data_IF_963559806167
#
_entry.id   IF_963559806167
#
_cell.length_a   1.000
_cell.length_b   1.000
_cell.length_c   1.000
_cell.angle_alpha   90.00
_cell.angle_beta   90.00
_cell.angle_gamma   90.00
#
_symmetry.space_group_name_H-M   'P 1'
#
loop_
_entity.id
_entity.type
_entity.pdbx_description
1 polymer ?
#
# COMPACT_ATOMS: atom_id res chain seq x y z
N UNK A 1 10.45 15.19 11.85
CA UNK A 1 10.22 14.83 10.47
C UNK A 1 8.99 14.51 9.84
N UNK A 2 8.40 14.49 9.06
CA UNK A 2 7.04 13.90 8.66
C UNK A 2 6.52 12.75 8.20
N UNK A 3 5.45 12.76 8.97
CA UNK A 3 5.10 11.77 9.39
C UNK A 3 3.48 11.17 8.01
N UNK A 4 3.96 10.13 7.82
CA UNK A 4 3.27 8.94 6.46
C UNK A 4 2.64 7.86 7.07
N UNK A 5 1.37 8.18 6.49
CA UNK A 5 0.80 6.49 7.25
C UNK A 5 0.36 6.24 6.14
N UNK A 6 0.78 4.62 5.67
CA UNK A 6 0.27 3.53 4.74
C UNK A 6 -0.98 3.06 5.25
N UNK A 7 -1.83 2.84 3.89
CA UNK A 7 -3.16 2.81 3.89
C UNK A 7 -3.86 1.50 2.65
N UNK A 8 -3.94 0.29 3.73
CA UNK A 8 -3.95 -1.07 2.75
C UNK A 8 -5.10 -0.62 2.17
N UNK A 9 -5.83 -0.91 1.37
CA UNK A 9 -7.44 -0.83 0.86
C UNK A 9 -7.15 -2.39 0.17
N UNK A 10 -8.67 -3.11 0.13
CA UNK A 10 -9.41 -4.32 -0.26
C UNK A 10 -8.18 -5.43 0.26
N UNK A 11 -7.43 -5.40 1.21
CA UNK A 11 -6.89 -7.10 1.33
C UNK A 11 -7.86 -7.04 3.35
N UNK A 12 -7.38 -7.74 4.11
CA UNK A 12 -8.12 -8.22 5.07
C UNK A 12 -7.80 -7.00 6.21
N UNK A 13 -8.59 -6.33 6.63
CA UNK A 13 -8.70 -5.05 7.36
C UNK A 13 -7.61 -5.47 8.87
N UNK A 14 -7.93 -6.39 9.05
CA UNK A 14 -6.58 -7.50 10.67
C UNK A 14 -4.85 -6.81 9.91
N UNK A 15 -4.72 -6.01 8.68
CA UNK A 15 -3.44 -6.25 8.68
C UNK A 15 -3.04 -4.75 8.32
N UNK A 16 -2.32 -4.32 10.50
CA UNK A 16 -2.22 -3.50 10.74
C UNK A 16 -0.93 -2.44 9.11
N UNK A 17 -1.40 -1.51 9.21
CA UNK A 17 -0.68 -0.76 8.31
C UNK A 17 0.09 0.29 8.89
N UNK A 18 1.28 0.58 8.74
CA UNK A 18 2.59 1.21 9.90
C UNK A 18 2.33 2.31 9.20
N UNK A 19 2.30 3.26 10.81
CA UNK A 19 2.74 4.66 10.36
C UNK A 19 4.18 5.08 11.34
N UNK A 20 4.89 5.46 10.25
CA UNK A 20 6.45 5.98 10.04
C UNK A 20 6.61 7.69 9.62
N UNK A 21 7.51 7.41 10.42
CA UNK A 21 8.29 9.39 10.30
C UNK A 21 9.73 8.90 9.23
N UNK A 22 9.42 9.56 7.83
CA UNK A 22 10.74 9.91 7.20
C UNK A 22 11.12 11.26 7.22
N UNK A 23 12.23 11.28 6.39
CA UNK A 23 12.96 12.71 6.19
C UNK A 23 12.34 13.43 4.76
N UNK A 24 12.04 13.18 4.29
CA UNK A 24 11.04 13.12 2.69
C UNK A 24 10.17 12.16 2.15
N UNK A 25 9.30 12.67 1.11
CA UNK A 25 8.66 11.66 0.20
C UNK A 25 9.11 10.98 -0.48
N UNK A 26 10.29 10.95 -0.57
CA UNK A 26 10.90 9.91 -1.78
C UNK A 26 11.60 8.65 -0.66
N UNK A 27 11.71 9.26 0.50
CA UNK A 27 12.12 7.95 1.69
C UNK A 27 10.79 7.58 1.86
N UNK A 28 9.85 8.00 2.12
CA UNK A 28 8.25 7.21 2.11
C UNK A 28 7.91 6.57 0.85
N UNK A 29 8.79 6.83 -0.06
CA UNK A 29 8.13 6.08 -1.28
C UNK A 29 8.46 5.28 -1.69
N UNK A 30 10.10 4.87 -1.27
CA UNK A 30 10.91 3.90 -1.00
C UNK A 30 10.47 2.37 -0.40
N UNK A 31 9.97 2.96 1.37
CA UNK A 31 9.55 2.27 1.82
C UNK A 31 7.78 2.01 1.35
N UNK A 32 7.05 2.46 0.50
CA UNK A 32 5.61 2.00 0.35
C UNK A 32 6.10 0.74 -0.81
N UNK A 33 6.80 1.29 -1.57
CA UNK A 33 7.33 0.20 -2.58
C UNK A 33 7.66 -1.02 -2.09
N UNK A 34 8.42 -1.37 -0.68
CA UNK A 34 8.70 -2.62 -0.05
C UNK A 34 8.19 -3.15 0.81
N UNK A 35 7.13 -1.96 1.72
CA UNK A 35 6.30 -2.70 1.97
C UNK A 35 5.19 -3.11 0.80
N UNK A 36 4.67 -2.77 -0.03
CA UNK A 36 3.96 -3.63 -1.23
C UNK A 36 4.38 -4.83 -1.60
N UNK A 37 5.36 -4.77 -1.85
CA UNK A 37 6.14 -6.04 -2.35
C UNK A 37 6.41 -7.06 -1.05
N UNK A 38 6.37 -6.74 0.58
CA UNK A 38 6.63 -7.54 1.17
C UNK A 38 4.90 -8.17 1.49
N UNK A 39 4.11 -7.24 1.56
CA UNK A 39 2.94 -7.74 1.37
C UNK A 39 1.94 -8.39 0.29
N UNK A 40 2.77 -7.90 -0.63
CA UNK A 40 1.79 -9.09 -1.74
C UNK A 40 2.79 -9.92 -2.27
N UNK A 41 4.09 -10.70 -1.67
CA UNK A 41 4.61 -11.90 -1.17
C UNK A 41 3.97 -13.13 -0.52
N UNK A 42 2.95 -12.24 0.95
CA UNK A 42 2.01 -12.99 1.55
C UNK A 42 0.57 -13.25 1.10
N UNK A 43 0.24 -12.66 -0.68
CA UNK A 43 -1.08 -12.73 -1.02
C UNK A 43 -1.06 -13.79 -2.11
N UNK A 44 0.28 -14.35 -2.14
CA UNK A 44 -0.08 -15.68 -2.95
C UNK A 44 -1.16 -16.13 -2.92
N UNK A 45 -1.92 -16.39 -3.85
CA UNK A 45 -3.06 -16.76 -4.30
C UNK A 45 -4.54 -16.48 -3.39
N UNK A 46 -4.32 -15.25 -2.98
CA UNK A 46 -4.98 -14.59 -2.12
C UNK A 46 -6.18 -13.81 -3.24
N UNK A 47 -5.00 -12.76 -3.90
CA UNK A 47 -5.56 -12.15 -4.77
C UNK A 47 -6.62 -12.69 -6.10
N UNK A 48 -7.94 -12.47 -6.44
CA UNK A 48 -8.34 -13.65 -7.55
C UNK A 48 -8.59 -12.89 -8.58
N UNK A 49 -8.92 -13.54 -9.79
CA UNK A 49 -9.45 -12.14 -11.21
C UNK A 49 -10.51 -11.29 -10.74
N UNK A 50 -10.70 -10.41 -11.37
CA UNK A 50 -11.71 -9.27 -10.81
C UNK A 50 -11.53 -8.94 -9.44
N UNK A 51 -10.51 -8.97 -8.66
CA UNK A 51 -10.35 -8.46 -7.38
C UNK A 51 -8.97 -7.60 -7.84
N UNK A 52 -8.95 -5.94 -6.77
CA UNK A 52 -8.08 -5.39 -6.28
C UNK A 52 -7.88 -5.16 -5.00
N UNK A 53 -6.43 -4.48 -5.20
CA UNK A 53 -5.98 -3.96 -4.07
C UNK A 53 -4.84 -2.80 -4.52
N UNK A 54 -5.15 -1.71 -3.30
CA UNK A 54 -3.92 -1.26 -3.13
C UNK A 54 -3.54 -0.55 -1.86
N UNK A 55 -2.41 -0.02 -2.26
CA UNK A 55 -1.61 0.94 -0.53
C UNK A 55 -1.93 2.20 -1.41
N UNK A 56 -2.21 3.22 -0.21
CA UNK A 56 -2.56 4.74 -0.42
C UNK A 56 -1.01 5.56 0.63
N UNK A 57 -0.66 6.55 0.61
CA UNK A 57 0.41 7.01 1.58
C UNK A 57 -0.09 8.13 1.74
N UNK A 58 -0.61 8.65 2.83
CA UNK A 58 -0.62 10.12 3.18
C UNK A 58 -0.02 10.65 3.84
N UNK A 59 0.12 12.18 4.00
CA UNK A 59 0.59 12.88 5.02
C UNK A 59 -0.06 12.83 6.29
N UNK A 60 0.78 13.81 7.10
CA UNK A 60 -0.14 14.23 8.63
C UNK A 60 -1.20 15.04 8.61
N UNK A 61 -1.75 15.75 7.16
CA UNK A 61 -3.19 16.31 7.24
C UNK A 61 -4.04 15.14 6.55
N UNK A 62 -3.48 13.98 6.37
CA UNK A 62 -4.73 12.41 5.72
C UNK A 62 -4.08 13.33 3.75
N UNK A 63 -3.79 13.88 3.44
CA UNK A 63 -3.71 13.93 2.16
C UNK A 63 -2.87 13.05 1.41
N UNK A 64 -3.23 12.24 0.43
CA UNK A 64 -3.14 10.87 -0.40
C UNK A 64 -2.04 11.61 -1.04
N UNK A 65 -0.84 10.94 -1.26
CA UNK A 65 0.11 11.93 -1.87
C UNK A 65 0.94 10.48 -2.65
N UNK A 66 0.85 9.42 -2.47
CA UNK A 66 0.97 8.41 -3.65
C UNK A 66 0.07 6.98 -3.23
N UNK A 67 -0.23 6.17 -4.37
CA UNK A 67 -1.02 4.98 -4.48
C UNK A 67 -0.17 4.29 -5.10
N UNK A 68 -0.25 2.87 -5.11
CA UNK A 68 0.09 1.49 -5.67
C UNK A 68 -1.41 0.81 -5.98
N UNK A 69 -1.46 0.83 -6.44
CA UNK A 69 -2.81 -0.49 -6.96
C UNK A 69 -2.24 -1.22 -8.56
N UNK A 70 -2.66 -2.91 -7.66
CA UNK A 70 -2.98 -3.73 -8.74
C UNK A 70 -3.94 -4.22 -8.71
N UNK A 71 -4.69 -4.70 -10.24
CA UNK A 71 -5.50 -4.99 -10.48
C UNK A 71 -5.35 -6.16 -11.15
N UNK A 72 -6.68 -7.31 -10.96
CA UNK A 72 -6.70 -8.53 -11.88
C UNK A 72 -7.30 -8.66 -12.26
N UNK A 73 -7.45 -9.52 -13.40
CA UNK A 73 -8.59 -9.69 -14.72
C UNK A 73 -8.55 -10.89 -15.24
N UNK A 74 -9.89 -11.84 -15.43
CA UNK A 74 -9.51 -13.26 -16.36
C UNK A 74 -9.25 -12.78 -17.66
N UNK A 75 -8.30 -13.48 -18.61
CA UNK A 75 -7.79 -12.83 -19.84
C UNK A 75 -8.99 -14.44 -20.55
N UNK A 76 -10.14 -13.43 -21.67
CA UNK A 76 -10.92 -14.70 -22.22
C UNK A 76 -10.13 -15.50 -23.29
#
# INVERSE_FOLDING_TARGET
MPLYFFNVLNLDPSTPAPCEEFPDEEAAWKEATRFAADLFRDVDGKLRPGEEWALEVTDEAGKAIFNIQISTSTTK
#
